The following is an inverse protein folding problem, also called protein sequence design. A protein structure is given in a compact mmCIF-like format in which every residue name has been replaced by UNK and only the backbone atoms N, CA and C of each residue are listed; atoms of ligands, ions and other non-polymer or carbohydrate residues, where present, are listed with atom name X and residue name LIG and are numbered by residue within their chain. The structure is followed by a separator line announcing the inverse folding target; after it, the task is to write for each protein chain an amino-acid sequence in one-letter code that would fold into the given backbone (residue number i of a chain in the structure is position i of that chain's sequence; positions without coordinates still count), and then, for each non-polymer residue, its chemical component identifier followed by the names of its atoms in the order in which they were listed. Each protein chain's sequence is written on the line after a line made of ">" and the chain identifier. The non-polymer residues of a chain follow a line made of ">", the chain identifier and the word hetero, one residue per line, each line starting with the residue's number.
data_IF_912924118074
#
_entry.id   IF_912924118074
#
_cell.length_a   1.000
_cell.length_b   1.000
_cell.length_c   1.000
_cell.angle_alpha   90.00
_cell.angle_beta   90.00
_cell.angle_gamma   90.00
#
_symmetry.space_group_name_H-M   'P 1'
#
loop_
_entity.id
_entity.type
_entity.pdbx_description
1 polymer ?
#
# COMPACT_ATOMS: atom_id res chain seq x y z
N UNK A 1 11.33 5.25 22.25
CA UNK A 1 9.93 5.90 20.69
C UNK A 1 10.86 5.84 19.55
N UNK A 2 10.76 5.36 19.32
CA UNK A 2 11.70 5.11 17.74
C UNK A 2 11.40 6.43 16.57
N UNK A 3 12.09 7.78 17.01
CA UNK A 3 11.59 8.97 16.11
C UNK A 3 11.99 8.77 14.68
N UNK A 4 12.13 7.28 14.28
CA UNK A 4 12.49 7.01 12.93
C UNK A 4 10.99 6.39 12.29
N UNK A 5 10.20 5.64 13.27
CA UNK A 5 8.77 4.96 13.21
C UNK A 5 7.75 6.55 12.58
N UNK A 6 7.86 7.75 13.62
CA UNK A 6 6.88 8.90 13.67
C UNK A 6 7.33 9.76 11.81
N UNK A 7 8.74 9.77 11.78
CA UNK A 7 9.06 10.39 10.51
C UNK A 7 8.83 9.41 8.97
N UNK A 8 9.02 8.50 9.00
CA UNK A 8 7.91 7.22 8.47
C UNK A 8 6.56 7.34 8.39
N UNK A 9 5.90 7.10 9.32
CA UNK A 9 4.37 7.13 9.32
C UNK A 9 3.76 8.44 8.83
N UNK A 10 4.31 9.60 8.99
CA UNK A 10 4.25 10.58 8.95
C UNK A 10 4.00 11.24 7.14
N UNK A 11 4.87 10.77 6.48
CA UNK A 11 5.43 10.86 5.06
C UNK A 11 4.88 9.52 4.01
N UNK A 12 4.19 8.44 4.50
CA UNK A 12 3.31 7.80 3.74
C UNK A 12 1.71 8.22 3.39
N UNK A 13 1.81 8.53 1.65
CA UNK A 13 0.59 8.96 1.79
C UNK A 13 -0.37 8.41 1.63
N UNK A 14 -1.98 8.94 1.78
CA UNK A 14 -3.08 8.12 1.53
C UNK A 14 -3.53 7.85 2.94
N UNK A 15 -2.39 7.46 4.04
CA UNK A 15 -2.95 7.41 5.33
C UNK A 15 -3.94 8.19 5.81
N UNK A 16 -5.04 8.00 6.49
CA UNK A 16 -5.13 8.89 7.22
C UNK A 16 -5.40 8.73 8.67
N UNK A 17 -5.74 10.17 9.76
CA UNK A 17 -4.99 9.99 10.88
C UNK A 17 -4.86 8.69 11.88
N UNK A 18 -6.41 7.90 11.85
CA UNK A 18 -6.30 6.29 12.82
C UNK A 18 -5.28 5.69 12.14
N UNK A 19 -4.95 5.75 11.03
CA UNK A 19 -4.07 5.02 10.11
C UNK A 19 -2.66 5.19 10.44
N UNK A 20 -2.59 6.57 10.72
CA UNK A 20 -1.12 6.57 10.95
C UNK A 20 -0.59 6.78 12.39
N UNK A 21 -1.56 6.79 13.17
CA UNK A 21 -1.35 6.38 14.89
C UNK A 21 -1.18 4.75 14.91
N UNK A 22 -2.36 4.00 14.23
CA UNK A 22 -1.70 2.64 14.10
C UNK A 22 -0.11 2.10 13.81
N UNK A 23 -0.21 3.01 12.18
CA UNK A 23 1.34 3.01 11.78
C UNK A 23 2.49 3.79 13.16
N UNK A 24 2.40 3.83 13.98
CA UNK A 24 3.00 4.35 14.62
C UNK A 24 2.90 4.03 16.09
N UNK A 25 2.04 2.65 16.03
CA UNK A 25 1.77 2.13 17.13
C UNK A 25 2.56 0.79 16.96
N UNK A 26 2.93 0.20 15.44
CA UNK A 26 3.47 -0.72 14.78
C UNK A 26 3.91 -0.50 13.72
N UNK A 27 5.37 0.31 13.51
CA UNK A 27 6.16 0.57 12.31
C UNK A 27 6.69 -0.50 11.73
N UNK A 28 6.84 -1.67 12.46
CA UNK A 28 7.79 -2.91 11.94
C UNK A 28 6.07 -3.71 10.76
N UNK A 29 4.84 -3.57 11.13
CA UNK A 29 4.27 -4.13 10.75
C UNK A 29 4.25 -3.70 9.51
N UNK A 30 4.01 -2.12 9.04
CA UNK A 30 4.22 -1.62 8.05
C UNK A 30 4.91 -2.15 6.56
N UNK A 31 6.62 -2.85 7.21
CA UNK A 31 7.48 -3.44 6.34
C UNK A 31 6.56 -4.48 5.22
N UNK A 32 6.05 -5.35 6.61
CA UNK A 32 5.25 -6.48 6.21
C UNK A 32 3.64 -6.65 4.90
N UNK A 33 3.21 -4.83 5.42
CA UNK A 33 2.49 -4.49 4.13
C UNK A 33 2.60 -3.98 3.63
N UNK A 34 3.82 -3.70 3.47
CA UNK A 34 4.91 -3.03 1.90
C UNK A 34 4.92 -4.54 0.77
N UNK A 35 5.55 -4.91 1.54
CA UNK A 35 5.41 -6.74 0.92
C UNK A 35 4.27 -7.30 0.78
N UNK A 36 3.38 -7.38 1.28
CA UNK A 36 2.33 -7.58 1.04
C UNK A 36 1.54 -7.11 -0.34
N UNK A 37 1.79 -5.82 -0.59
CA UNK A 37 1.12 -5.00 -1.58
C UNK A 37 1.71 -5.25 -2.99
N UNK A 38 3.40 -5.76 -2.77
CA UNK A 38 4.05 -6.39 -3.90
C UNK A 38 3.90 -7.63 -4.63
N UNK A 39 3.84 -8.00 -3.39
CA UNK A 39 3.47 -9.71 -3.87
C UNK A 39 1.74 -9.81 -4.38
N UNK A 40 0.93 -9.08 -3.83
CA UNK A 40 -0.27 -9.07 -4.34
C UNK A 40 -0.27 -8.58 -5.38
N UNK A 41 0.46 -7.49 -6.28
CA UNK A 41 0.33 -6.61 -7.42
C UNK A 41 1.20 -7.35 -8.35
N UNK A 42 2.44 -8.73 -8.10
CA UNK A 42 2.94 -9.61 -8.74
C UNK A 42 2.12 -11.12 -9.01
N UNK A 43 1.37 -10.74 -8.40
CA UNK A 43 0.09 -11.96 -8.78
C UNK A 43 -0.71 -11.25 -9.20
N UNK A 44 -1.48 -10.60 -8.96
CA UNK A 44 -2.14 -9.78 -10.03
C UNK A 44 -1.62 -9.23 -11.68
N UNK A 45 -1.06 -9.24 -11.82
CA UNK A 45 0.24 -9.09 -12.76
C UNK A 45 0.25 -10.21 -13.66
N UNK A 46 0.58 -11.31 -12.67
CA UNK A 46 0.82 -12.58 -13.60
C UNK A 46 -0.82 -13.37 -13.77
N UNK A 47 -1.73 -12.82 -13.11
CA UNK A 47 -3.24 -13.46 -13.44
C UNK A 47 -4.13 -12.82 -14.46
N UNK A 48 -3.61 -11.72 -14.58
CA UNK A 48 -4.60 -10.98 -15.71
C UNK A 48 -3.59 -10.61 -16.84
N UNK A 49 -2.60 -11.06 -16.88
CA UNK A 49 -1.36 -10.64 -18.08
C UNK A 49 -1.55 -11.05 -19.46
N UNK A 50 -2.92 -11.58 -19.97
CA UNK A 50 -3.59 -11.87 -20.99
C UNK A 50 -5.16 -11.38 -21.14
N UNK A 51 -4.91 -10.62 -20.27
CA UNK A 51 -6.61 -9.58 -20.26
C UNK A 51 -6.69 -8.55 -20.30
N UNK A 52 -7.59 -7.73 -21.05
CA UNK A 52 -7.58 -6.17 -21.08
C UNK A 52 -6.93 -5.40 -20.42
N UNK A 53 -7.32 -6.02 -18.94
CA UNK A 53 -7.22 -5.09 -17.85
C UNK A 53 -5.51 -6.13 -17.38
N UNK A 54 -4.54 -5.36 -17.14
CA UNK A 54 -3.58 -6.51 -16.52
C UNK A 54 -2.75 -5.77 -15.20
N UNK A 55 -3.27 -5.19 -14.75
CA UNK A 55 -3.04 -4.57 -12.88
C UNK A 55 -2.05 -3.52 -13.34
N UNK A 56 -1.37 -2.49 -14.27
CA UNK A 56 -0.86 -1.89 -14.35
C UNK A 56 -1.22 -0.48 -14.09
N UNK A 57 -2.11 -0.21 -13.29
CA UNK A 57 -2.84 0.61 -12.12
C UNK A 57 -2.86 0.50 -11.32
N UNK A 58 -2.02 -0.50 -10.20
CA UNK A 58 -2.26 -0.85 -9.42
C UNK A 58 -0.61 -0.45 -8.64
N UNK A 59 0.23 -0.11 -9.01
CA UNK A 59 1.52 0.28 -8.87
C UNK A 59 1.71 1.51 -8.47
N UNK A 60 1.22 2.20 -7.59
CA UNK A 60 0.55 3.90 -7.20
C UNK A 60 1.21 3.37 -5.57
N UNK A 61 2.33 4.58 -5.32
CA UNK A 61 2.80 5.72 -4.26
C UNK A 61 1.76 5.80 -3.18
N UNK A 62 0.39 5.73 -3.67
CA UNK A 62 -0.84 6.05 -3.04
C UNK A 62 -0.97 4.52 -2.71
N UNK A 63 -0.60 3.57 -2.39
CA UNK A 63 -1.50 2.24 -1.98
C UNK A 63 -2.62 2.52 -1.06
N UNK A 64 -1.85 3.57 -0.29
CA UNK A 64 -2.68 3.54 1.45
C UNK A 64 -3.87 4.25 0.90
N UNK A 65 -4.30 4.89 0.34
CA UNK A 65 -5.38 5.96 -0.09
C UNK A 65 -6.36 5.43 -0.88
N UNK A 66 -7.17 5.98 -1.16
CA UNK A 66 -9.44 6.04 -1.47
C UNK A 66 -9.01 4.81 -2.72
N UNK A 67 -9.93 4.20 -2.16
CA UNK A 67 -10.28 2.90 -2.58
C UNK A 67 -10.78 3.54 -4.27
N UNK A 68 -9.99 2.77 -5.06
CA UNK A 68 -10.39 2.90 -7.09
C UNK A 68 -10.63 1.81 -7.62
N UNK A 69 -12.33 1.85 -7.64
CA UNK A 69 -12.68 0.70 -8.33
C UNK A 69 -11.97 0.56 -9.80
N UNK A 70 -11.54 -0.73 -9.79
CA UNK A 70 -10.87 -0.36 -11.24
C UNK A 70 -11.76 -1.57 -12.14
N UNK A 71 -12.64 -0.98 -12.80
CA UNK A 71 -13.39 -1.97 -14.05
C UNK A 71 -14.97 -1.90 -13.58
N UNK A 72 -15.60 -1.88 -14.32
CA UNK A 72 -17.41 -2.06 -14.80
C UNK A 72 -17.45 -3.22 -15.78
#
# INVERSE_FOLDING_TARGET
>A
MSKGADVFCSKVPGLTEKQREMCRSSPDAMVAIGDGIRMATDECKHQFRHQRWNCSGIENPTSFGHVVIVGM
#
